data_IF_120770185906
#
_entry.id   IF_120770185906
#
_cell.length_a   1.000
_cell.length_b   1.000
_cell.length_c   1.000
_cell.angle_alpha   90.00
_cell.angle_beta   90.00
_cell.angle_gamma   90.00
#
_symmetry.space_group_name_H-M   'P 1'
#
loop_
_entity.id
_entity.type
_entity.pdbx_description
1 polymer ?
#
# COMPACT_ATOMS: atom_id res chain seq x y z
N UNK A 1 -0.98 23.02 22.28
CA UNK A 1 -2.08 22.38 21.36
C UNK A 1 -0.99 22.30 20.00
N UNK A 2 0.04 21.91 20.10
CA UNK A 2 1.50 22.04 19.11
C UNK A 2 1.84 20.30 18.43
N UNK A 3 1.44 19.54 18.97
CA UNK A 3 2.13 18.04 18.87
C UNK A 3 1.04 16.80 17.91
N UNK A 4 0.07 17.78 17.37
CA UNK A 4 -0.50 16.57 16.09
C UNK A 4 -0.35 17.55 14.82
N UNK A 5 0.11 18.86 14.73
CA UNK A 5 0.39 19.23 13.38
C UNK A 5 1.88 18.87 13.07
N UNK A 6 2.48 19.14 13.94
CA UNK A 6 4.24 18.63 13.97
C UNK A 6 4.01 17.49 13.65
N UNK A 7 3.66 16.95 14.18
CA UNK A 7 4.12 15.15 13.62
C UNK A 7 3.32 14.96 12.33
N UNK A 8 2.45 15.31 11.71
CA UNK A 8 1.52 15.22 10.76
C UNK A 8 2.87 15.46 9.61
N UNK A 9 3.40 17.08 9.65
CA UNK A 9 4.38 17.91 8.97
C UNK A 9 5.75 16.85 8.94
N UNK A 10 6.28 16.00 10.09
CA UNK A 10 7.30 15.25 9.71
C UNK A 10 7.09 13.96 9.06
N UNK A 11 5.55 13.81 9.29
CA UNK A 11 5.26 12.71 8.44
C UNK A 11 5.74 12.69 6.65
N UNK A 12 4.52 14.15 6.46
CA UNK A 12 4.65 14.52 5.42
C UNK A 12 6.21 15.11 4.49
N UNK A 13 7.07 15.37 5.25
CA UNK A 13 8.28 16.08 4.73
C UNK A 13 9.18 14.81 4.67
N UNK A 14 8.94 13.46 5.17
CA UNK A 14 9.65 12.54 4.39
C UNK A 14 9.46 12.08 3.24
N UNK A 15 8.04 11.68 2.70
CA UNK A 15 7.53 11.63 1.60
C UNK A 15 8.46 12.73 0.61
N UNK A 16 9.17 12.93 -0.20
CA UNK A 16 10.32 13.56 -0.88
C UNK A 16 11.46 13.10 -0.77
N UNK A 17 11.93 12.82 0.50
CA UNK A 17 13.46 12.57 1.09
C UNK A 17 14.24 11.13 0.07
N UNK A 18 13.21 10.32 0.39
CA UNK A 18 13.75 8.49 -0.49
C UNK A 18 14.59 7.79 0.89
N UNK A 19 14.00 8.23 2.03
CA UNK A 19 13.96 7.55 3.24
C UNK A 19 13.15 6.91 4.17
N UNK A 20 13.10 5.46 4.59
CA UNK A 20 12.53 4.74 5.03
C UNK A 20 12.60 4.69 6.23
N UNK A 21 11.68 4.56 7.44
CA UNK A 21 11.77 4.31 8.92
C UNK A 21 10.99 2.89 8.77
N UNK A 22 12.14 1.73 9.78
CA UNK A 22 11.41 0.62 10.16
C UNK A 22 11.58 0.70 11.42
N UNK A 23 10.29 0.29 12.06
CA UNK A 23 10.73 -0.62 13.22
C UNK A 23 10.97 -1.89 13.42
N UNK A 24 12.03 -2.10 13.99
CA UNK A 24 12.85 -3.37 14.32
C UNK A 24 12.03 -3.88 15.46
N UNK A 25 11.90 -5.58 15.29
CA UNK A 25 11.00 -6.57 16.14
C UNK A 25 11.95 -8.05 15.99
N UNK A 26 11.39 -8.53 16.69
CA UNK A 26 11.85 -10.27 16.87
C UNK A 26 10.23 -11.17 16.98
N UNK A 27 10.29 -12.38 16.34
CA UNK A 27 8.93 -13.18 16.72
C UNK A 27 9.88 -14.51 17.15
N UNK A 28 10.24 -15.59 16.82
CA UNK A 28 10.53 -16.69 17.51
C UNK A 28 12.08 -16.53 16.78
N UNK A 29 13.06 -16.44 17.78
CA UNK A 29 14.35 -16.76 17.59
C UNK A 29 15.16 -15.42 17.88
N UNK A 30 16.43 -15.68 16.96
CA UNK A 30 17.09 -14.59 16.94
C UNK A 30 17.33 -13.57 15.60
N UNK A 31 16.49 -13.92 14.86
CA UNK A 31 15.92 -13.30 13.59
C UNK A 31 15.92 -12.02 13.57
N UNK A 32 15.83 -11.01 12.70
CA UNK A 32 15.40 -9.09 12.82
C UNK A 32 14.47 -9.09 11.76
N UNK A 33 13.28 -8.59 12.40
CA UNK A 33 12.50 -8.11 11.01
C UNK A 33 11.88 -6.59 11.43
N UNK A 34 11.39 -6.41 10.19
CA UNK A 34 11.25 -4.45 9.77
C UNK A 34 9.86 -4.33 9.62
N UNK A 35 9.47 -3.69 9.54
CA UNK A 35 7.90 -3.12 9.44
C UNK A 35 7.98 -1.41 9.20
N UNK A 36 7.27 -1.33 8.33
CA UNK A 36 7.73 0.40 7.75
C UNK A 36 6.51 1.11 8.99
N UNK A 37 7.22 2.18 9.26
CA UNK A 37 6.54 2.68 10.81
C UNK A 37 5.51 3.30 10.36
N UNK A 38 5.23 4.16 8.52
CA UNK A 38 3.84 4.41 8.60
C UNK A 38 2.14 3.32 8.43
N UNK A 39 3.13 1.98 8.81
CA UNK A 39 1.88 1.32 8.84
C UNK A 39 1.66 0.86 10.21
N UNK A 40 2.53 1.71 11.32
CA UNK A 40 2.22 1.21 12.73
C UNK A 40 1.79 2.46 12.87
N UNK A 41 0.28 2.35 14.18
CA UNK A 41 -0.26 3.00 14.74
C UNK A 41 0.39 3.11 16.17
N UNK A 42 0.64 2.11 16.63
CA UNK A 42 1.08 2.24 18.26
C UNK A 42 1.76 0.91 18.60
N UNK A 43 2.49 0.98 19.42
CA UNK A 43 3.15 -0.64 19.90
C UNK A 43 3.19 -0.83 21.39
N UNK A 44 2.25 -1.99 21.83
CA UNK A 44 1.83 -1.96 23.16
C UNK A 44 2.38 -3.40 24.09
N UNK A 45 2.65 -3.45 25.06
CA UNK A 45 2.63 -4.72 25.59
C UNK A 45 1.27 -5.18 25.51
N UNK A 46 1.67 -7.06 24.95
CA UNK A 46 0.35 -7.75 24.73
C UNK A 46 -0.80 -7.65 25.73
N UNK A 47 -1.91 -7.12 25.64
CA UNK A 47 -3.08 -7.09 26.74
C UNK A 47 -3.54 -8.63 26.73
N UNK A 48 -4.48 -9.10 27.88
CA UNK A 48 -5.20 -10.09 27.48
C UNK A 48 -5.98 -10.32 26.34
N UNK A 49 -5.67 -11.44 26.26
CA UNK A 49 -6.85 -11.80 24.70
C UNK A 49 -7.57 -12.38 25.09
N UNK A 50 -8.63 -12.18 24.29
CA UNK A 50 -10.12 -13.12 24.35
C UNK A 50 -10.80 -13.79 23.51
N UNK A 51 -10.23 -15.25 23.80
CA UNK A 51 -10.46 -16.33 22.18
C UNK A 51 -11.96 -15.98 21.69
N UNK A 52 -11.72 -16.16 20.24
CA UNK A 52 -12.78 -15.95 19.30
C UNK A 52 -13.00 -16.90 18.80
N UNK A 53 -14.48 -17.38 18.72
CA UNK A 53 -15.04 -18.98 18.49
C UNK A 53 -14.75 -19.01 16.77
N UNK A 54 -14.38 -19.89 15.73
CA UNK A 54 -14.30 -20.22 14.64
C UNK A 54 -13.24 -19.09 14.06
N UNK A 55 -12.14 -18.84 14.75
CA UNK A 55 -10.44 -17.51 14.09
C UNK A 55 -9.62 -18.33 13.38
N UNK A 56 -9.40 -18.01 12.51
CA UNK A 56 -8.36 -18.32 11.65
C UNK A 56 -7.15 -18.59 12.73
N UNK A 57 -6.40 -19.93 11.84
CA UNK A 57 -5.16 -20.28 12.81
C UNK A 57 -4.11 -19.68 12.77
N UNK A 58 -3.88 -18.50 12.69
CA UNK A 58 -3.30 -17.12 12.85
C UNK A 58 -3.57 -16.14 14.04
N UNK A 59 -4.91 -16.44 14.40
CA UNK A 59 -5.35 -15.56 15.51
C UNK A 59 -5.86 -16.05 16.43
N UNK A 60 -5.17 -14.88 17.56
CA UNK A 60 -4.73 -15.77 18.91
C UNK A 60 -5.97 -15.16 19.76
N UNK A 61 -6.91 -13.84 19.15
CA UNK A 61 -7.51 -13.50 20.06
C UNK A 61 -7.98 -12.17 19.46
N UNK A 62 -8.35 -11.58 20.34
CA UNK A 62 -8.80 -9.96 20.15
C UNK A 62 -8.58 -9.33 21.70
N UNK A 63 -8.55 -8.19 21.25
CA UNK A 63 -8.03 -7.21 22.91
C UNK A 63 -9.09 -5.97 22.57
N UNK A 64 -9.22 -5.21 23.52
CA UNK A 64 -9.77 -3.74 23.72
C UNK A 64 -8.91 -3.13 23.83
N UNK A 65 -8.34 -2.09 22.49
CA UNK A 65 -7.79 -1.03 22.78
C UNK A 65 -8.05 0.35 22.77
N UNK A 66 -7.85 0.90 23.64
CA UNK A 66 -8.74 2.65 23.12
C UNK A 66 -10.44 2.27 23.21
N UNK A 67 -11.06 1.66 23.52
CA UNK A 67 -12.48 1.55 23.06
C UNK A 67 -12.54 0.68 22.23
N UNK A 68 -11.96 0.07 21.61
CA UNK A 68 -12.38 -0.72 20.00
C UNK A 68 -11.91 -2.58 20.05
N UNK A 69 -12.41 -3.18 19.84
CA UNK A 69 -11.96 -4.52 20.19
C UNK A 69 -11.03 -4.57 18.44
N UNK A 70 -10.09 -5.11 18.74
CA UNK A 70 -9.08 -5.53 17.74
C UNK A 70 -8.61 -6.97 17.52
N UNK A 71 -8.35 -7.54 16.98
CA UNK A 71 -8.36 -8.62 15.96
C UNK A 71 -6.60 -9.10 16.40
N UNK A 72 -5.62 -9.59 17.20
CA UNK A 72 -4.60 -9.72 17.39
C UNK A 72 -3.73 -11.06 16.84
N UNK A 73 -2.96 -10.98 15.86
CA UNK A 73 -2.08 -12.35 15.28
C UNK A 73 -1.32 -12.12 15.42
N UNK A 74 -0.86 -13.98 15.42
CA UNK A 74 0.86 -13.98 15.57
C UNK A 74 1.25 -14.32 14.46
N UNK A 75 2.24 -13.37 14.37
CA UNK A 75 3.13 -13.08 13.26
C UNK A 75 4.33 -14.33 13.01
N UNK A 76 4.90 -14.85 13.79
CA UNK A 76 5.13 -16.29 14.02
C UNK A 76 4.77 -17.04 13.15
N UNK A 77 3.40 -17.12 13.36
CA UNK A 77 1.89 -18.24 12.76
C UNK A 77 2.14 -17.85 11.74
N UNK A 78 1.88 -16.42 11.53
CA UNK A 78 1.58 -16.10 10.27
C UNK A 78 2.61 -16.28 9.02
N UNK A 79 3.90 -16.29 9.44
CA UNK A 79 5.54 -16.71 8.66
C UNK A 79 5.33 -17.84 8.63
N UNK A 80 4.80 -18.43 9.52
CA UNK A 80 4.84 -20.07 8.99
C UNK A 80 5.81 -20.95 10.23
N UNK A 81 6.49 -20.03 11.43
CA UNK A 81 6.79 -20.69 12.70
C UNK A 81 6.09 -21.12 13.74
N UNK A 82 6.27 -21.48 14.74
CA UNK A 82 5.70 -21.58 16.02
C UNK A 82 5.12 -20.58 16.53
N UNK A 83 4.07 -21.14 17.14
CA UNK A 83 3.55 -19.84 18.11
C UNK A 83 4.49 -19.14 19.28
N UNK A 84 4.15 -18.08 19.30
CA UNK A 84 4.50 -17.40 20.68
C UNK A 84 3.93 -18.22 21.78
N UNK A 85 4.99 -18.62 22.63
CA UNK A 85 4.14 -18.99 23.81
C UNK A 85 4.23 -18.27 24.94
N UNK A 86 4.99 -17.54 25.01
CA UNK A 86 4.51 -16.29 26.25
C UNK A 86 4.06 -14.79 25.98
N UNK A 87 3.11 -14.94 25.90
CA UNK A 87 2.02 -13.71 25.35
C UNK A 87 2.16 -12.62 26.69
N UNK A 88 2.47 -12.65 28.02
CA UNK A 88 2.70 -11.66 28.62
C UNK A 88 4.02 -10.87 28.69
N UNK A 89 4.97 -11.10 28.16
CA UNK A 89 6.04 -10.60 27.55
C UNK A 89 6.46 -10.21 26.19
N UNK A 90 5.41 -10.31 25.42
CA UNK A 90 4.93 -10.46 23.99
C UNK A 90 4.68 -9.02 23.93
N UNK A 91 4.54 -8.42 22.46
CA UNK A 91 4.18 -6.62 22.41
C UNK A 91 3.13 -7.01 20.88
N UNK A 92 1.80 -6.20 21.28
CA UNK A 92 1.34 -5.63 20.24
C UNK A 92 1.19 -5.04 19.11
N UNK A 93 1.62 -4.86 18.04
CA UNK A 93 2.14 -3.88 17.21
C UNK A 93 0.70 -4.02 16.03
N UNK A 94 -0.11 -2.40 16.90
CA UNK A 94 -1.28 -1.81 16.45
C UNK A 94 -0.87 -1.51 15.04
N UNK A 95 -0.96 -1.92 13.61
CA UNK A 95 -1.37 -1.23 12.42
C UNK A 95 -2.68 -1.05 11.61
N UNK A 96 -2.37 -0.07 10.56
CA UNK A 96 -3.48 0.09 10.07
C UNK A 96 -3.22 0.21 8.21
N UNK A 97 -3.87 -0.18 7.37
CA UNK A 97 -4.03 -0.43 5.99
C UNK A 97 -5.80 -0.31 5.59
N UNK A 98 -5.99 0.61 4.75
CA UNK A 98 -7.36 0.11 3.72
C UNK A 98 -8.39 0.67 5.05
N UNK A 99 -7.84 1.78 6.25
CA UNK A 99 -8.97 1.42 7.47
C UNK A 99 -9.09 0.16 8.37
N UNK A 100 -8.00 -0.53 8.20
CA UNK A 100 -8.35 -1.67 8.88
C UNK A 100 -7.29 -1.57 9.94
N UNK A 101 -7.45 -1.89 11.30
CA UNK A 101 -6.57 -1.51 12.30
C UNK A 101 -6.76 -3.36 12.46
N UNK A 102 -5.62 -3.71 12.62
CA UNK A 102 -4.92 -5.10 13.30
C UNK A 102 -3.93 -5.14 14.29
N UNK A 103 -4.00 -5.78 15.21
CA UNK A 103 -2.57 -5.82 16.07
C UNK A 103 -1.82 -7.31 15.92
N UNK A 104 -0.54 -7.29 15.23
CA UNK A 104 0.49 -8.36 15.50
C UNK A 104 1.17 -8.68 16.39
N UNK A 105 1.26 -9.56 17.12
CA UNK A 105 2.03 -9.87 17.96
C UNK A 105 3.48 -10.16 17.41
N UNK A 106 4.04 -9.71 18.43
CA UNK A 106 5.50 -9.72 18.03
C UNK A 106 6.06 -9.88 19.64
N UNK A 107 7.54 -11.04 19.59
CA UNK A 107 8.03 -11.73 20.69
C UNK A 107 8.99 -10.47 21.42
N UNK A 108 9.69 -9.74 20.92
CA UNK A 108 10.12 -7.91 21.49
C UNK A 108 10.47 -7.22 20.23
N UNK A 109 10.18 -5.82 20.44
CA UNK A 109 10.62 -4.84 20.00
C UNK A 109 12.11 -3.61 20.39
N UNK A 110 12.63 -3.82 19.53
CA UNK A 110 14.45 -3.21 19.11
C UNK A 110 14.42 -2.01 19.54
N UNK A 111 14.07 -0.96 18.05
CA UNK A 111 14.53 0.09 17.45
C UNK A 111 13.91 0.28 16.31
N UNK A 112 13.72 1.57 16.36
CA UNK A 112 13.31 2.65 14.97
C UNK A 112 14.97 2.79 14.41
N UNK A 113 14.85 2.36 13.19
CA UNK A 113 15.49 2.78 11.87
C UNK A 113 15.68 3.61 10.84
N UNK A 114 15.92 4.30 10.62
CA UNK A 114 16.26 5.15 9.18
C UNK A 114 17.12 4.96 8.11
N UNK A 115 16.73 4.41 7.03
CA UNK A 115 17.36 3.96 6.25
C UNK A 115 17.19 4.79 4.95
N UNK A 116 18.48 4.74 4.02
CA UNK A 116 17.45 5.22 2.97
C UNK A 116 17.12 4.01 1.77
N UNK A 117 16.12 4.43 0.56
CA UNK A 117 15.80 3.18 -0.31
C UNK A 117 16.81 1.98 -0.85
N UNK A 118 18.46 2.83 -1.32
CA UNK A 118 19.11 2.26 -1.73
C UNK A 118 19.80 1.22 -1.00
N UNK A 119 19.51 1.04 0.25
CA UNK A 119 19.93 0.24 1.12
C UNK A 119 19.11 -1.04 1.33
N UNK A 120 17.94 -0.69 0.88
CA UNK A 120 16.55 -1.79 0.65
C UNK A 120 17.16 -2.96 -0.06
N UNK A 121 17.20 -3.89 -0.10
CA UNK A 121 17.27 -5.17 -1.56
C UNK A 121 16.26 -5.95 -1.59
N UNK A 122 16.03 -5.92 -2.77
CA UNK A 122 14.75 -7.32 -3.20
C UNK A 122 15.20 -8.48 -2.55
N UNK A 123 14.21 -9.67 -2.05
CA UNK A 123 14.45 -10.87 -1.62
C UNK A 123 14.97 -11.29 -2.40
N UNK A 124 15.72 -12.39 -1.91
CA UNK A 124 16.66 -13.13 -2.80
C UNK A 124 15.97 -14.26 -3.91
N UNK A 125 16.25 -14.26 -4.55
CA UNK A 125 15.73 -15.14 -6.03
C UNK A 125 15.84 -16.46 -5.62
N UNK A 126 14.34 -17.04 -5.17
CA UNK A 126 13.72 -18.50 -4.90
C UNK A 126 13.52 -18.62 -3.89
N UNK A 127 12.96 -17.26 -3.06
CA UNK A 127 11.86 -17.19 -2.18
C UNK A 127 10.77 -17.53 -1.99
N UNK A 128 9.98 -17.78 -3.10
CA UNK A 128 9.00 -18.05 -3.68
C UNK A 128 7.98 -17.13 -3.81
N UNK A 129 7.02 -17.30 -4.35
CA UNK A 129 5.93 -15.96 -4.32
C UNK A 129 4.75 -15.70 -3.55
N UNK A 130 4.87 -16.78 -2.79
CA UNK A 130 4.11 -16.84 -1.38
C UNK A 130 4.63 -15.24 -0.34
N UNK A 131 5.91 -15.74 -0.51
CA UNK A 131 6.54 -15.02 1.35
C UNK A 131 6.32 -13.45 1.37
N UNK A 132 6.01 -13.51 2.62
CA UNK A 132 5.51 -12.36 3.31
C UNK A 132 6.20 -11.05 3.37
N UNK A 133 7.80 -11.68 2.82
CA UNK A 133 8.39 -10.21 2.59
C UNK A 133 8.78 -9.21 1.50
N UNK A 134 8.38 -8.06 1.61
CA UNK A 134 8.45 -6.93 0.85
C UNK A 134 10.56 -7.19 0.46
N UNK A 135 11.21 -7.14 1.27
CA UNK A 135 12.49 -7.02 0.89
C UNK A 135 13.23 -7.50 1.83
N UNK A 136 14.38 -6.88 2.05
CA UNK A 136 15.62 -7.79 3.27
C UNK A 136 16.68 -6.57 3.25
N UNK A 137 17.05 -5.82 4.16
CA UNK A 137 18.48 -5.06 4.53
C UNK A 137 19.26 -5.35 5.33
N UNK A 138 20.57 -5.31 5.38
CA UNK A 138 21.38 -5.55 6.68
C UNK A 138 21.79 -4.09 7.27
N UNK A 139 21.34 -4.64 8.70
CA UNK A 139 21.62 -3.79 9.89
C UNK A 139 22.55 -4.49 10.57
N UNK A 140 24.04 -3.81 11.17
CA UNK A 140 24.89 -4.03 12.07
C UNK A 140 25.55 -5.45 11.80
N UNK A 141 25.53 -5.88 10.27
CA UNK A 141 26.19 -7.03 9.62
C UNK A 141 25.04 -8.40 9.90
N UNK A 142 23.73 -7.61 10.31
CA UNK A 142 22.90 -9.04 10.46
C UNK A 142 21.43 -8.39 9.36
N UNK A 143 21.41 -9.41 8.66
CA UNK A 143 19.96 -9.29 7.84
C UNK A 143 18.78 -9.12 8.09
N UNK A 144 17.74 -8.56 8.02
CA UNK A 144 16.71 -7.88 8.22
C UNK A 144 15.71 -7.92 7.78
N UNK A 145 14.52 -8.85 7.86
CA UNK A 145 13.43 -9.10 6.77
C UNK A 145 12.08 -8.15 7.11
N UNK A 146 12.02 -7.65 6.43
CA UNK A 146 10.99 -6.56 6.41
C UNK A 146 9.63 -7.04 5.49
N UNK A 147 8.75 -7.08 6.40
CA UNK A 147 7.05 -7.93 6.56
C UNK A 147 6.35 -6.73 5.94
N UNK A 148 5.71 -7.50 5.01
CA UNK A 148 4.56 -7.01 4.12
C UNK A 148 3.29 -7.41 5.28
N UNK A 149 2.67 -6.55 6.19
CA UNK A 149 1.46 -6.61 6.76
C UNK A 149 0.29 -6.56 5.97
N UNK A 150 0.59 -5.88 4.36
CA UNK A 150 -0.87 -5.97 4.27
C UNK A 150 -1.31 -7.47 3.67
N UNK A 151 -0.06 -8.30 2.90
CA UNK A 151 -0.46 -9.23 2.67
C UNK A 151 -0.83 -10.65 3.70
N UNK A 152 -0.69 -10.68 4.78
CA UNK A 152 -1.08 -11.25 6.14
C UNK A 152 -2.42 -10.82 5.86
N UNK A 153 -2.87 -9.12 6.26
CA UNK A 153 -3.99 -8.74 6.00
C UNK A 153 -4.83 -9.00 4.89
N UNK A 154 -4.49 -9.42 3.75
CA UNK A 154 -5.58 -9.46 2.92
C UNK A 154 -5.57 -11.19 2.87
N UNK A 155 -4.93 -12.16 3.19
CA UNK A 155 -5.47 -13.20 3.55
C UNK A 155 -6.06 -13.87 4.91
N UNK A 156 -6.22 -13.08 6.06
CA UNK A 156 -7.15 -12.97 7.11
C UNK A 156 -8.35 -12.53 7.33
N UNK A 157 -8.38 -10.91 6.47
CA UNK A 157 -9.34 -10.95 6.14
C UNK A 157 -9.62 -10.25 4.69
N UNK A 158 -10.09 -10.78 3.81
CA UNK A 158 -10.30 -10.02 2.40
C UNK A 158 -11.17 -9.52 2.41
N UNK A 159 -10.67 -8.30 1.60
CA UNK A 159 -12.00 -7.87 0.88
C UNK A 159 -12.66 -7.87 -0.54
N UNK A 160 -13.75 -7.58 -0.39
CA UNK A 160 -14.58 -7.62 -1.18
C UNK A 160 -14.05 -6.78 -2.73
N UNK A 161 -13.63 -7.31 -3.25
CA UNK A 161 -12.90 -6.41 -5.02
C UNK A 161 -14.52 -6.11 -5.99
N UNK A 162 -15.82 -6.39 -5.36
CA UNK A 162 -17.12 -6.45 -6.50
C UNK A 162 -17.28 -5.43 -6.48
N UNK A 163 -17.56 -5.04 -8.04
CA UNK A 163 -18.55 -3.38 -7.58
C UNK A 163 -19.90 -3.63 -7.55
N UNK A 164 -20.61 -3.14 -6.91
CA UNK A 164 -22.03 -2.57 -6.58
C UNK A 164 -23.01 -3.07 -7.91
N UNK A 165 -23.92 -3.54 -7.88
CA UNK A 165 -24.98 -3.11 -8.95
C UNK A 165 -24.85 -1.88 -9.43
N UNK A 166 -25.43 -1.73 -10.09
CA UNK A 166 -25.38 -0.09 -10.80
C UNK A 166 -24.96 1.25 -10.91
N UNK A 167 -23.47 1.01 -9.62
CA UNK A 167 -21.92 1.94 -9.62
C UNK A 167 -21.86 2.29 -11.12
N UNK A 168 -21.77 1.20 -12.45
CA UNK A 168 -21.81 1.39 -13.09
C UNK A 168 -22.70 1.09 -14.58
N UNK A 169 -23.16 2.21 -15.21
CA UNK A 169 -24.27 1.77 -16.70
C UNK A 169 -23.69 0.91 -17.86
N UNK A 170 -24.85 0.35 -18.50
CA UNK A 170 -24.13 -0.31 -19.34
C UNK A 170 -22.93 0.04 -20.75
N UNK A 171 -23.74 1.60 -21.14
CA UNK A 171 -23.01 2.11 -21.92
C UNK A 171 -21.81 2.07 -21.46
N UNK A 172 -21.17 2.62 -20.56
CA UNK A 172 -19.35 2.60 -19.36
C UNK A 172 -19.15 1.81 -19.63
N UNK A 173 -19.91 0.62 -18.70
CA UNK A 173 -19.38 -0.60 -19.18
C UNK A 173 -19.19 -1.10 -20.70
N UNK A 174 -19.72 -0.94 -21.52
CA UNK A 174 -18.98 -1.19 -22.80
C UNK A 174 -18.38 -0.91 -23.71
N UNK A 175 -18.19 0.69 -23.36
CA UNK A 175 -16.66 1.75 -23.41
C UNK A 175 -15.66 1.23 -22.77
N UNK A 176 -15.48 0.55 -21.17
CA UNK A 176 -14.32 0.13 -20.65
C UNK A 176 -14.03 -0.94 -21.41
N UNK A 177 -14.31 -1.70 -22.00
CA UNK A 177 -13.87 -2.64 -22.73
C UNK A 177 -12.39 -1.94 -23.91
N UNK A 178 -12.82 -0.79 -24.21
CA UNK A 178 -11.60 -0.28 -24.92
C UNK A 178 -10.62 0.33 -24.10
N UNK A 179 -10.86 0.42 -22.94
CA UNK A 179 -10.22 1.25 -22.50
C UNK A 179 -8.57 0.74 -21.46
N UNK A 180 -7.85 1.12 -21.38
CA UNK A 180 -6.47 0.93 -20.66
C UNK A 180 -6.02 1.44 -19.75
N UNK A 181 -5.70 1.06 -18.43
CA UNK A 181 -5.34 1.90 -16.76
C UNK A 181 -3.95 1.15 -16.59
N UNK A 182 -3.24 2.53 -16.62
CA UNK A 182 -1.74 2.01 -15.68
C UNK A 182 -1.74 2.03 -14.67
N UNK A 183 -1.35 0.91 -13.30
CA UNK A 183 -1.59 1.14 -12.40
C UNK A 183 -0.07 1.17 -11.52
N UNK A 184 0.04 1.90 -10.73
CA UNK A 184 1.70 2.05 -10.06
C UNK A 184 1.76 2.14 -8.53
N UNK A 185 2.26 0.71 -7.84
CA UNK A 185 1.75 0.71 -6.53
C UNK A 185 3.19 0.05 -6.12
N UNK A 186 3.75 0.14 -4.98
CA UNK A 186 4.38 -1.07 -4.57
C UNK A 186 4.25 -2.37 -4.01
N UNK A 187 2.59 -1.94 -3.42
CA UNK A 187 1.94 -3.40 -2.87
C UNK A 187 1.32 -4.34 -3.88
N UNK A 188 2.09 -5.45 -3.89
CA UNK A 188 1.57 -6.57 -4.92
C UNK A 188 -0.26 -6.68 -4.41
N UNK A 189 -0.85 -6.41 -2.89
CA UNK A 189 -1.78 -6.87 -2.86
C UNK A 189 -2.68 -5.30 -3.00
N UNK A 190 -2.21 -4.20 -2.87
CA UNK A 190 -3.37 -3.14 -3.50
C UNK A 190 -3.39 -3.28 -5.23
N UNK A 191 -2.15 -3.52 -5.47
CA UNK A 191 -2.07 -3.82 -7.02
C UNK A 191 -2.93 -4.68 -7.59
N UNK A 192 -3.11 -5.97 -7.11
CA UNK A 192 -4.40 -6.47 -7.19
C UNK A 192 -5.74 -6.72 -6.87
N UNK A 193 -5.88 -6.17 -6.20
CA UNK A 193 -7.16 -5.68 -5.68
C UNK A 193 -7.99 -4.40 -6.75
N UNK A 194 -6.79 -3.47 -6.62
CA UNK A 194 -7.10 -2.23 -8.18
C UNK A 194 -7.34 -2.90 -9.67
N UNK A 195 -6.48 -3.84 -9.54
CA UNK A 195 -6.72 -4.75 -11.06
C UNK A 195 -7.81 -5.36 -11.27
N UNK A 196 -8.23 -6.18 -10.09
CA UNK A 196 -9.67 -7.19 -10.39
C UNK A 196 -10.82 -6.17 -10.34
N UNK A 197 -10.98 -4.92 -9.26
CA UNK A 197 -11.89 -4.06 -9.77
C UNK A 197 -12.26 -3.57 -11.09
N UNK A 198 -10.96 -3.13 -11.86
CA UNK A 198 -11.14 -2.61 -13.00
C UNK A 198 -10.75 -3.78 -13.98
N UNK A 199 -10.88 -4.70 -14.03
CA UNK A 199 -11.10 -6.09 -15.03
C UNK A 199 -12.22 -6.42 -14.64
N UNK A 200 -12.87 -6.41 -13.54
CA UNK A 200 -14.56 -6.65 -13.70
C UNK A 200 -15.49 -5.86 -14.00
N UNK A 201 -14.93 -5.04 -14.28
CA UNK A 201 -15.77 -3.74 -15.28
C UNK A 201 -15.36 -3.82 -16.66
N UNK A 202 -14.68 -4.70 -17.19
CA UNK A 202 -13.66 -4.97 -18.38
C UNK A 202 -12.52 -3.77 -18.97
N UNK A 203 -12.05 -3.03 -17.79
CA UNK A 203 -10.77 -2.52 -18.16
C UNK A 203 -9.48 -3.53 -18.46
N UNK A 204 -8.87 -3.09 -19.19
CA UNK A 204 -7.38 -4.08 -19.36
C UNK A 204 -6.68 -3.17 -18.60
N UNK A 205 -5.64 -3.75 -17.72
CA UNK A 205 -4.24 -2.91 -16.88
C UNK A 205 -3.36 -3.17 -17.10
N UNK A 206 -2.50 -2.37 -16.88
CA UNK A 206 -1.18 -2.31 -17.19
C UNK A 206 -0.75 -1.94 -15.97
N UNK A 207 0.49 -2.97 -15.00
CA UNK A 207 0.69 -3.14 -13.63
C UNK A 207 2.53 -2.72 -13.38
N UNK A 208 2.86 -2.22 -12.86
CA UNK A 208 4.39 -1.59 -12.63
C UNK A 208 4.28 -1.56 -11.08
N UNK A 209 5.59 -1.75 -10.46
CA UNK A 209 6.02 -1.86 -9.15
C UNK A 209 6.31 -0.60 -8.49
N UNK A 210 6.73 0.72 -9.37
CA UNK A 210 7.39 2.01 -8.10
C UNK A 210 7.24 2.96 -9.49
N UNK A 211 7.24 4.13 -8.67
CA UNK A 211 7.25 5.53 -9.81
C UNK A 211 8.36 5.68 -10.71
N UNK A 212 9.81 5.08 -10.36
CA UNK A 212 10.68 5.15 -11.60
C UNK A 212 10.76 4.00 -12.54
N UNK A 213 10.08 2.29 -12.39
CA UNK A 213 9.74 2.14 -13.66
C UNK A 213 8.34 2.10 -14.22
N UNK A 214 7.25 3.14 -13.75
CA UNK A 214 6.00 4.10 -14.37
C UNK A 214 6.98 4.80 -15.31
N UNK A 215 7.86 5.82 -14.90
CA UNK A 215 8.29 7.14 -15.58
C UNK A 215 9.29 6.80 -16.72
N UNK A 216 10.11 5.50 -16.92
CA UNK A 216 10.89 4.98 -17.51
C UNK A 216 9.66 4.38 -18.76
N UNK A 217 8.75 3.52 -18.64
CA UNK A 217 7.67 2.67 -19.37
C UNK A 217 7.19 3.55 -20.65
N UNK A 218 6.82 5.17 -19.51
CA UNK A 218 6.19 6.07 -20.10
C UNK A 218 7.64 6.89 -21.46
N UNK A 219 8.72 7.17 -20.70
CA UNK A 219 9.54 7.84 -22.07
C UNK A 219 9.33 6.67 -22.65
N UNK A 220 9.81 5.93 -22.65
CA UNK A 220 9.60 4.70 -23.86
C UNK A 220 9.06 4.87 -24.23
N UNK A 221 7.42 4.81 -24.30
CA UNK A 221 6.38 4.73 -25.20
C UNK A 221 6.52 6.34 -25.77
N UNK A 222 6.64 7.24 -25.60
CA UNK A 222 7.09 8.54 -25.95
C UNK A 222 8.18 8.56 -26.83
N UNK A 223 9.32 8.28 -26.32
CA UNK A 223 10.56 8.34 -27.36
C UNK A 223 10.00 7.50 -28.82
N UNK A 224 8.95 6.10 -28.41
CA UNK A 224 8.55 5.39 -29.99
C UNK A 224 7.06 6.21 -30.12
N UNK A 225 7.13 7.47 -30.20
CA UNK A 225 6.29 8.26 -30.84
C UNK A 225 4.77 7.82 -30.54
N UNK A 226 4.65 7.21 -29.56
CA UNK A 226 2.64 6.98 -28.87
C UNK A 226 2.74 8.13 -27.56
N UNK A 227 1.39 8.65 -27.53
CA UNK A 227 1.00 9.51 -26.57
C UNK A 227 0.50 8.84 -25.35
N UNK A 228 1.28 8.34 -24.26
CA UNK A 228 0.43 7.63 -23.36
C UNK A 228 -0.73 8.53 -22.55
N UNK A 229 -1.21 9.45 -23.63
CA UNK A 229 -2.80 10.23 -22.81
C UNK A 229 -3.77 9.53 -23.82
N UNK A 230 -3.47 8.99 -25.25
CA UNK A 230 -4.39 7.89 -26.23
C UNK A 230 -4.13 6.60 -25.70
N UNK A 231 -2.81 6.37 -25.12
CA UNK A 231 -2.48 4.55 -24.98
C UNK A 231 -3.24 4.21 -23.43
N UNK A 232 -3.30 5.11 -22.40
CA UNK A 232 -4.30 5.09 -21.19
C UNK A 232 -5.44 6.15 -20.80
N UNK A 233 -6.44 5.59 -21.07
CA UNK A 233 -7.46 6.32 -19.88
C UNK A 233 -7.22 7.29 -18.46
N UNK A 234 -6.38 6.51 -17.64
CA UNK A 234 -5.83 7.34 -16.57
C UNK A 234 -4.64 6.20 -16.36
N UNK A 235 -3.61 6.71 -15.42
CA UNK A 235 -2.87 6.34 -14.67
C UNK A 235 -3.09 6.61 -13.16
N UNK A 236 -3.29 5.18 -12.55
CA UNK A 236 -3.37 5.65 -11.05
C UNK A 236 -2.51 4.98 -9.98
N UNK A 237 -1.89 6.17 -9.52
CA UNK A 237 -0.25 5.47 -9.07
C UNK A 237 -0.39 6.05 -7.48
N UNK A 238 -0.22 4.76 -6.19
CA UNK A 238 0.06 5.03 -5.33
C UNK A 238 0.97 6.62 -4.83
N UNK A 239 0.91 6.69 -3.63
CA UNK A 239 1.59 7.72 -3.08
C UNK A 239 2.87 7.09 -2.58
N UNK A 240 3.22 5.84 -1.44
CA UNK A 240 4.52 5.81 -1.10
C UNK A 240 4.97 4.86 -1.40
N UNK A 241 5.88 4.97 -2.69
CA UNK A 241 6.36 3.79 -3.25
C UNK A 241 7.72 4.52 -2.59
N UNK A 242 8.54 2.90 -2.90
CA UNK A 242 10.12 2.87 -3.08
C UNK A 242 10.82 4.05 -4.37
N UNK A 243 12.00 3.87 -4.09
CA UNK A 243 12.55 4.77 -5.65
C UNK A 243 12.26 6.23 -5.79
N UNK A 244 10.61 6.34 -6.20
CA UNK A 244 10.26 7.30 -6.35
C UNK A 244 8.92 7.36 -6.34
N UNK A 245 8.50 8.17 -5.09
CA UNK A 245 6.85 8.60 -4.73
C UNK A 245 5.95 9.23 -5.91
N UNK A 246 4.81 9.31 -5.68
CA UNK A 246 3.63 9.05 -6.52
C UNK A 246 3.66 10.95 -6.89
N UNK A 247 4.00 11.31 -5.93
CA UNK A 247 4.34 12.69 -6.23
C UNK A 247 4.92 12.86 -7.05
N UNK A 248 5.98 12.96 -6.73
CA UNK A 248 7.36 12.60 -7.74
C UNK A 248 6.98 12.42 -9.15
N UNK A 249 6.84 11.04 -9.19
CA UNK A 249 6.12 10.86 -10.46
C UNK A 249 5.21 11.71 -11.01
N UNK A 250 4.07 12.14 -10.86
CA UNK A 250 2.87 13.26 -11.20
C UNK A 250 3.92 14.44 -10.97
N UNK A 251 4.41 14.49 -11.15
CA UNK A 251 5.07 16.03 -10.86
C UNK A 251 6.03 15.60 -12.45
N UNK A 252 7.49 14.82 -12.53
CA UNK A 252 8.19 14.55 -13.17
C UNK A 252 6.90 13.88 -15.10
N UNK A 253 5.81 13.63 -14.85
CA UNK A 253 4.75 13.22 -15.87
C UNK A 253 4.37 14.54 -16.03
N UNK A 254 4.06 15.61 -15.33
CA UNK A 254 3.58 16.66 -15.95
C UNK A 254 4.80 17.48 -16.52
N UNK A 255 5.69 17.70 -16.09
CA UNK A 255 6.78 18.64 -16.89
C UNK A 255 7.05 18.03 -18.35
N UNK A 256 7.12 16.82 -18.49
CA UNK A 256 7.88 16.13 -19.72
C UNK A 256 6.37 16.71 -20.82
N UNK A 257 6.25 17.27 -21.64
CA UNK A 257 5.42 17.96 -22.39
C UNK A 257 4.81 16.76 -23.71
N UNK A 258 5.28 15.78 -23.64
CA UNK A 258 4.70 14.73 -24.41
C UNK A 258 3.76 13.46 -23.74
N UNK A 259 3.94 13.74 -22.11
CA UNK A 259 2.78 12.99 -21.37
C UNK A 259 2.37 14.03 -20.52
N UNK A 260 2.29 15.31 -20.83
CA UNK A 260 1.56 16.53 -19.49
C UNK A 260 -0.04 16.26 -19.33
N UNK A 261 -0.87 15.67 -20.31
CA UNK A 261 -2.20 15.47 -20.71
C UNK A 261 -2.81 13.95 -19.88
N UNK A 262 -1.79 13.72 -19.51
CA UNK A 262 -2.13 11.98 -19.09
C UNK A 262 -2.94 12.44 -17.98
N UNK A 263 -4.43 11.61 -18.00
CA UNK A 263 -4.70 12.30 -16.40
C UNK A 263 -4.40 11.07 -15.43
N UNK A 264 -4.55 11.10 -14.00
CA UNK A 264 -3.41 10.64 -13.08
C UNK A 264 -4.25 10.81 -11.51
N UNK A 265 -4.96 9.71 -11.38
CA UNK A 265 -5.53 9.20 -10.03
C UNK A 265 -4.66 9.17 -9.23
N UNK A 266 -3.98 9.92 -7.98
CA UNK A 266 -3.51 9.22 -6.74
C UNK A 266 -3.91 8.66 -5.89
N UNK A 267 -3.87 7.56 -5.47
CA UNK A 267 -3.94 6.53 -4.57
C UNK A 267 -3.22 6.56 -3.15
N UNK A 268 -3.38 6.20 -2.02
CA UNK A 268 -3.06 5.92 -0.67
C UNK A 268 -3.73 5.27 0.22
N UNK A 269 -3.16 3.61 0.43
CA UNK A 269 -3.64 3.11 1.64
C UNK A 269 -3.77 3.53 3.10
N UNK A 270 -2.90 4.53 3.26
CA UNK A 270 -2.36 5.31 4.70
C UNK A 270 -3.93 5.81 5.32
N UNK A 271 -4.15 5.72 6.50
CA UNK A 271 -5.01 6.69 7.28
C UNK A 271 -4.34 7.55 8.02
N UNK A 272 -4.84 9.24 7.54
CA UNK A 272 -3.91 10.39 7.77
C UNK A 272 -5.08 11.88 7.11
N UNK A 273 -4.06 12.49 7.34
CA UNK A 273 -4.66 14.14 6.98
C UNK A 273 -3.61 13.90 5.75
N UNK A 274 -4.13 13.58 4.46
CA UNK A 274 -3.43 13.87 3.45
C UNK A 274 -3.62 15.23 2.80
N UNK A 275 -2.77 15.88 2.81
CA UNK A 275 -2.68 17.28 2.11
C UNK A 275 -2.89 17.07 0.65
N UNK A 276 -4.23 18.01 0.45
CA UNK A 276 -4.61 18.12 -0.59
C UNK A 276 -4.54 19.27 -1.96
N UNK A 277 -3.20 20.26 -0.93
CA UNK A 277 -2.15 21.04 -1.48
C UNK A 277 -1.12 20.49 -2.17
N UNK A 278 -0.56 19.47 -1.73
CA UNK A 278 0.57 18.56 -1.95
C UNK A 278 0.08 17.56 -3.40
N UNK A 279 -1.48 17.49 -3.47
CA UNK A 279 -1.90 16.79 -4.68
C UNK A 279 -2.06 18.15 -5.91
N UNK A 280 -2.45 18.62 -5.28
CA UNK A 280 -2.91 19.71 -6.31
C UNK A 280 -1.39 20.69 -6.51
N UNK A 281 -0.33 20.75 -6.16
CA UNK A 281 0.90 21.23 -6.50
C UNK A 281 1.62 20.21 -7.00
N UNK A 282 1.70 18.25 -7.29
CA UNK A 282 1.71 17.74 -7.95
C UNK A 282 1.12 17.81 -9.42
N UNK A 283 0.09 17.80 -9.47
CA UNK A 283 -0.62 18.34 -10.46
C UNK A 283 -1.81 16.77 -10.76
N UNK A 284 -1.83 16.24 -10.04
CA UNK A 284 -2.72 14.81 -10.04
C UNK A 284 -4.08 15.65 -10.87
N UNK A 285 -4.60 14.87 -11.16
CA UNK A 285 -6.39 15.04 -11.56
C UNK A 285 -7.35 15.15 -10.73
N UNK A 286 -6.90 13.96 -10.01
CA UNK A 286 -8.09 13.31 -8.79
C UNK A 286 -7.47 12.58 -7.71
N UNK A 287 -7.88 12.41 -6.47
CA UNK A 287 -7.26 11.75 -5.28
C UNK A 287 -8.52 11.11 -4.94
N UNK A 288 -8.05 9.44 -4.53
CA UNK A 288 -8.67 8.29 -4.07
C UNK A 288 -7.58 7.89 -2.43
N UNK A 289 -8.61 8.45 -1.39
CA UNK A 289 -7.69 8.48 -0.03
C UNK A 289 -8.00 7.05 0.13
N UNK A 290 -8.75 5.86 -0.10
CA UNK A 290 -8.57 4.58 0.48
C UNK A 290 -9.34 3.75 -0.90
N UNK A 291 -8.90 2.71 -0.80
CA UNK A 291 -9.46 1.40 -1.64
C UNK A 291 -11.19 1.06 -1.46
N UNK A 292 -11.99 1.75 -2.18
CA UNK A 292 -13.54 0.73 -2.02
C UNK A 292 -13.42 0.90 -3.56
N UNK A 293 -14.50 -0.77 -4.01
CA UNK A 293 -14.51 -0.61 -5.20
C UNK A 293 -15.17 0.17 -6.41
N UNK A 294 -16.32 0.66 -5.15
CA UNK A 294 -17.17 1.08 -5.81
C UNK A 294 -16.89 2.57 -6.27
N UNK A 295 -16.28 3.10 -5.17
CA UNK A 295 -15.45 4.65 -5.19
C UNK A 295 -14.66 4.85 -6.47
N UNK A 296 -13.85 3.78 -6.43
CA UNK A 296 -12.64 3.52 -7.93
C UNK A 296 -13.25 3.18 -8.91
N UNK A 297 -14.54 2.41 -9.65
CA UNK A 297 -15.02 2.05 -10.34
C UNK A 297 -15.96 3.74 -10.71
N UNK A 298 -16.82 4.31 -9.78
CA UNK A 298 -17.18 5.84 -10.42
C UNK A 298 -16.54 6.78 -10.69
N UNK A 299 -15.15 6.76 -9.89
CA UNK A 299 -13.89 7.59 -10.49
C UNK A 299 -13.90 7.29 -12.36
N UNK A 300 -13.47 6.12 -12.26
CA UNK A 300 -12.86 5.61 -13.63
C UNK A 300 -14.35 5.28 -14.42
N UNK A 301 -15.77 5.35 -14.39
CA UNK A 301 -16.55 5.54 -15.01
C UNK A 301 -16.54 6.84 -15.65
N UNK A 302 -16.66 8.09 -14.55
CA UNK A 302 -17.07 9.44 -14.95
C UNK A 302 -15.31 9.44 -15.90
N UNK A 303 -14.38 8.98 -15.44
CA UNK A 303 -13.31 9.32 -16.77
C UNK A 303 -13.49 9.06 -18.20
N UNK A 304 -13.92 7.88 -18.20
CA UNK A 304 -14.40 7.41 -19.37
C UNK A 304 -15.48 8.21 -20.10
N UNK A 305 -16.62 8.71 -19.69
CA UNK A 305 -17.90 9.91 -20.01
C UNK A 305 -17.36 10.77 -19.96
N UNK A 306 -15.78 11.33 -19.99
CA UNK A 306 -15.00 12.71 -19.83
C UNK A 306 -14.48 12.87 -21.16
N UNK A 307 -13.51 11.06 -21.65
CA UNK A 307 -13.18 11.08 -22.55
C UNK A 307 -14.04 10.46 -23.85
N UNK A 308 -15.21 10.24 -23.95
CA UNK A 308 -16.23 10.04 -25.05
C UNK A 308 -16.64 11.76 -25.66
N UNK A 309 -16.55 12.35 -24.61
CA UNK A 309 -17.26 13.76 -24.82
C UNK A 309 -15.81 14.85 -25.31
N UNK A 310 -14.97 14.07 -25.79
CA UNK A 310 -14.14 15.34 -26.29
C UNK A 310 -13.65 14.35 -27.46
#
# INVERSE_FOLDING_TARGET
>A
MAGVLDSVNQRTQLVGQNRLELLLFRLDGEQLYGINVFKVREVLQCPRLTVMPKCGRVVRGVASIRGSTLPILDLSLATGKSALMDLENSFAVITEYNNRTLGFLVSSVERIVNLNWEAILPPPKGAGRDHYLTAVTHIDNKLVEIIDVEKVLAEVAPTSEEVSPGVIDDDTRTKALSCRVLIVDDSSVARKQIARCLENIGIEVVKLNDGREALNYLKLMADEGKNPADEFLMMISDIEMPEMDGYTLTTEVRHDPRMHGMHILLHTSLSGVFNQNMVKRAGADDFLAKFQPDDLAARVAERIRQADAN
#
